data_IF_904395935708
#
_entry.id   IF_904395935708
#
_cell.length_a   1.000
_cell.length_b   1.000
_cell.length_c   1.000
_cell.angle_alpha   90.00
_cell.angle_beta   90.00
_cell.angle_gamma   90.00
#
_symmetry.space_group_name_H-M   'P 1'
#
loop_
_entity.id
_entity.type
_entity.pdbx_description
1 polymer ?
#
# COMPACT_ATOMS: atom_id res chain seq x y z
N UNK A 1 2.01 24.46 61.71
CA UNK A 1 1.20 25.15 60.56
C UNK A 1 2.58 25.60 59.69
N UNK A 2 3.88 26.18 60.15
CA UNK A 2 5.11 26.20 58.58
C UNK A 2 4.86 24.94 58.24
N UNK A 3 5.14 23.68 58.67
CA UNK A 3 5.66 22.45 57.82
C UNK A 3 4.55 21.89 57.20
N UNK A 4 3.14 22.26 57.28
CA UNK A 4 1.96 21.90 56.37
C UNK A 4 2.02 22.95 54.95
N UNK A 5 2.62 24.02 55.48
CA UNK A 5 2.16 25.16 54.49
C UNK A 5 3.40 24.87 53.48
N UNK A 6 4.40 23.87 53.92
CA UNK A 6 5.74 23.94 53.08
C UNK A 6 5.44 22.40 52.01
N UNK A 7 4.95 21.79 52.83
CA UNK A 7 4.29 20.22 52.32
C UNK A 7 3.04 21.01 50.92
N UNK A 8 2.74 21.70 51.51
CA UNK A 8 1.58 22.00 50.66
C UNK A 8 2.26 22.64 49.46
N UNK A 9 2.70 23.91 49.30
CA UNK A 9 3.95 24.54 48.49
C UNK A 9 4.75 23.07 47.49
N UNK A 10 5.40 22.44 48.31
CA UNK A 10 5.93 21.12 47.44
C UNK A 10 5.33 20.31 46.61
N UNK A 11 4.18 20.11 47.23
CA UNK A 11 2.87 19.49 45.87
C UNK A 11 2.84 19.91 45.06
N UNK A 12 2.08 21.48 45.66
CA UNK A 12 1.75 22.61 44.13
C UNK A 12 2.71 22.69 43.14
N UNK A 13 3.78 22.87 44.01
CA UNK A 13 5.16 22.61 42.45
C UNK A 13 5.51 21.41 42.00
N UNK A 14 5.56 20.56 42.92
CA UNK A 14 5.84 19.20 42.19
C UNK A 14 4.41 18.88 40.98
N UNK A 15 3.22 18.99 41.37
CA UNK A 15 2.18 18.60 40.12
C UNK A 15 2.75 19.62 39.19
N UNK A 16 2.94 20.77 39.43
CA UNK A 16 2.87 21.65 37.91
C UNK A 16 3.78 21.46 37.05
N UNK A 17 5.55 20.70 37.78
CA UNK A 17 6.70 19.96 37.42
C UNK A 17 5.86 18.80 36.65
N UNK A 18 5.16 18.35 37.16
CA UNK A 18 4.63 16.77 36.00
C UNK A 18 4.14 17.28 35.09
N UNK A 19 3.15 18.16 35.58
CA UNK A 19 1.82 18.32 34.64
C UNK A 19 2.96 19.21 33.25
N UNK A 20 3.01 19.66 33.63
CA UNK A 20 4.32 20.37 32.66
C UNK A 20 5.24 19.35 31.44
N UNK A 21 5.58 18.16 32.57
CA UNK A 21 6.79 17.23 31.90
C UNK A 21 5.68 16.61 31.12
N UNK A 22 4.20 16.14 31.76
CA UNK A 22 3.49 15.49 30.99
C UNK A 22 2.81 16.07 29.70
N UNK A 23 2.48 17.51 29.80
CA UNK A 23 2.17 18.19 28.59
C UNK A 23 3.04 18.50 27.90
N UNK A 24 4.55 18.69 27.73
CA UNK A 24 5.87 18.92 26.84
C UNK A 24 5.71 17.00 26.14
N UNK A 25 5.63 16.07 26.99
CA UNK A 25 5.50 14.56 26.50
C UNK A 25 4.68 14.48 25.57
N UNK A 26 3.46 15.11 25.54
CA UNK A 26 2.18 14.80 24.93
C UNK A 26 1.99 15.26 23.67
N UNK A 27 2.67 16.66 23.88
CA UNK A 27 3.32 17.86 22.60
C UNK A 27 4.07 16.43 21.73
N UNK A 28 5.25 16.54 22.03
CA UNK A 28 6.24 16.01 21.41
C UNK A 28 5.72 14.40 20.70
N UNK A 29 5.06 13.86 21.33
CA UNK A 29 4.43 12.33 20.65
C UNK A 29 3.27 13.07 19.81
N UNK A 30 2.36 13.89 20.28
CA UNK A 30 1.35 14.22 19.15
C UNK A 30 2.22 14.66 17.70
N UNK A 31 3.09 15.92 17.85
CA UNK A 31 4.60 16.16 16.69
C UNK A 31 4.75 14.30 15.90
N UNK A 32 5.21 14.12 16.86
CA UNK A 32 5.59 12.93 15.93
C UNK A 32 4.76 11.89 15.29
N UNK A 33 3.50 11.28 16.03
CA UNK A 33 1.81 10.93 15.06
C UNK A 33 1.57 11.80 13.69
N UNK A 34 2.30 13.20 13.80
CA UNK A 34 1.75 13.62 12.72
C UNK A 34 2.93 13.64 11.54
N UNK A 35 4.00 13.54 11.53
CA UNK A 35 5.49 13.61 11.07
C UNK A 35 4.72 11.97 10.27
N UNK A 36 4.76 10.76 10.90
CA UNK A 36 4.22 9.68 10.46
C UNK A 36 3.13 9.78 9.69
N UNK A 37 1.92 10.33 10.31
CA UNK A 37 1.00 10.16 9.33
C UNK A 37 1.15 10.90 7.65
N UNK A 38 2.12 11.96 8.10
CA UNK A 38 2.19 12.93 6.41
C UNK A 38 3.21 11.74 5.85
N UNK A 39 4.12 11.35 6.64
CA UNK A 39 5.54 10.24 5.76
C UNK A 39 4.47 9.26 5.16
N UNK A 40 3.12 8.33 5.59
CA UNK A 40 2.23 7.79 5.47
C UNK A 40 1.44 7.99 3.93
N UNK A 41 0.65 9.28 3.93
CA UNK A 41 0.22 9.52 2.94
C UNK A 41 0.78 9.85 1.69
N UNK A 42 2.35 10.53 1.78
CA UNK A 42 3.27 10.66 0.56
C UNK A 42 3.74 9.26 0.58
N UNK A 43 3.99 8.64 1.17
CA UNK A 43 4.24 6.87 0.68
C UNK A 43 2.67 6.20 0.14
N UNK A 44 2.03 6.31 0.63
CA UNK A 44 0.71 5.91 -0.30
C UNK A 44 0.45 6.49 -1.39
N UNK A 45 0.84 7.91 -1.58
CA UNK A 45 0.26 8.65 -3.09
C UNK A 45 1.19 7.65 -3.85
N UNK A 46 3.07 8.08 -3.86
CA UNK A 46 3.65 7.44 -4.70
C UNK A 46 3.59 5.93 -4.84
N UNK A 47 3.10 5.29 -4.17
CA UNK A 47 2.36 3.99 -4.00
C UNK A 47 1.66 3.50 -5.49
N UNK A 48 0.54 4.83 -5.21
CA UNK A 48 -0.86 4.70 -6.11
C UNK A 48 0.17 4.83 -7.86
N UNK A 49 0.60 6.16 -8.14
CA UNK A 49 1.27 6.71 -9.14
C UNK A 49 2.46 5.44 -9.47
N UNK A 50 3.46 4.94 -9.03
CA UNK A 50 3.84 3.82 -9.25
C UNK A 50 2.87 2.39 -9.58
N UNK A 51 1.88 2.38 -8.89
CA UNK A 51 0.65 1.50 -9.48
C UNK A 51 -0.09 1.46 -10.94
N UNK A 52 -0.38 2.92 -10.85
CA UNK A 52 -1.19 3.18 -12.38
C UNK A 52 0.19 3.48 -13.56
N UNK A 53 1.36 3.80 -12.83
CA UNK A 53 2.39 3.85 -13.99
C UNK A 53 2.58 2.19 -14.95
N UNK A 54 2.97 1.69 -13.41
CA UNK A 54 3.48 -0.05 -13.76
C UNK A 54 2.50 -0.71 -14.92
N UNK A 55 1.12 -0.42 -14.28
CA UNK A 55 0.06 -1.17 -14.59
C UNK A 55 -0.80 -0.85 -16.17
N UNK A 56 -0.94 0.50 -15.75
CA UNK A 56 -1.79 1.36 -17.26
C UNK A 56 -0.35 1.57 -18.30
N UNK A 57 0.50 1.82 -17.90
CA UNK A 57 1.52 2.20 -19.32
C UNK A 57 3.25 0.81 -19.57
N UNK A 58 2.03 -0.25 -19.20
CA UNK A 58 3.19 -1.48 -19.26
C UNK A 58 3.96 -1.82 -20.52
N UNK A 59 3.44 -1.01 -21.70
CA UNK A 59 3.99 -1.28 -22.98
C UNK A 59 4.23 -0.24 -23.51
N UNK A 60 3.74 1.04 -23.04
CA UNK A 60 4.33 2.31 -23.85
C UNK A 60 4.52 3.66 -22.75
N UNK A 61 5.22 4.54 -22.92
CA UNK A 61 5.69 5.80 -22.39
C UNK A 61 4.48 6.71 -22.39
N UNK A 62 3.95 7.64 -21.16
CA UNK A 62 3.35 8.15 -20.79
C UNK A 62 3.63 9.81 -21.97
N UNK A 63 4.32 9.95 -22.62
CA UNK A 63 4.80 10.64 -23.91
C UNK A 63 4.29 10.14 -25.15
N UNK A 64 4.32 8.69 -25.25
CA UNK A 64 4.24 8.33 -26.46
C UNK A 64 2.29 8.59 -26.22
N UNK A 65 1.74 8.52 -25.59
CA UNK A 65 -0.20 9.04 -25.80
C UNK A 65 -0.13 10.50 -26.46
N UNK A 66 0.72 11.21 -26.65
CA UNK A 66 0.77 12.04 -26.81
C UNK A 66 1.38 12.50 -28.68
N UNK A 67 1.62 11.46 -29.16
CA UNK A 67 2.84 11.19 -30.16
C UNK A 67 1.74 10.68 -31.49
N UNK A 68 1.91 10.94 -32.75
CA UNK A 68 1.35 10.88 -34.21
C UNK A 68 1.05 9.23 -34.25
N UNK A 69 1.92 8.40 -33.77
CA UNK A 69 1.97 7.03 -34.31
C UNK A 69 1.16 6.16 -33.32
N UNK A 70 0.57 6.78 -32.16
CA UNK A 70 -0.11 5.86 -31.53
C UNK A 70 -1.31 4.93 -32.28
N UNK A 71 -1.59 5.22 -33.23
CA UNK A 71 -2.53 4.63 -34.35
C UNK A 71 -2.42 3.38 -34.43
N UNK A 72 -0.76 2.74 -34.74
CA UNK A 72 -0.26 1.46 -34.80
C UNK A 72 -0.49 0.38 -33.74
N UNK A 73 -0.70 0.93 -32.23
CA UNK A 73 -1.44 0.01 -31.32
C UNK A 73 -2.38 -1.00 -31.40
N UNK A 74 -1.90 -2.15 -31.53
CA UNK A 74 -3.25 -2.86 -31.92
C UNK A 74 -4.32 -3.01 -30.82
N UNK A 75 -5.45 -3.03 -30.46
CA UNK A 75 -6.17 -3.41 -29.17
C UNK A 75 -6.29 -4.91 -29.41
N UNK A 76 -5.71 -5.86 -28.65
CA UNK A 76 -6.00 -6.69 -28.23
C UNK A 76 -6.54 -7.21 -26.73
N UNK A 77 -7.39 -8.51 -26.97
CA UNK A 77 -7.85 -8.49 -25.16
C UNK A 77 -7.46 -10.26 -25.46
N UNK A 78 -6.51 -10.88 -24.59
CA UNK A 78 -6.50 -12.18 -24.28
C UNK A 78 -7.35 -12.84 -23.07
N UNK A 79 -8.45 -13.69 -23.81
CA UNK A 79 -9.48 -14.14 -22.73
C UNK A 79 -8.88 -15.27 -22.26
N UNK A 80 -7.58 -16.26 -22.36
CA UNK A 80 -7.27 -17.14 -22.34
C UNK A 80 -6.15 -17.29 -20.85
N UNK A 81 -6.12 -17.58 -19.36
CA UNK A 81 -4.98 -17.59 -18.52
C UNK A 81 -4.16 -17.49 -19.28
N UNK A 82 -2.64 -17.45 -18.61
CA UNK A 82 -1.64 -17.80 -18.84
C UNK A 82 -1.02 -18.28 -20.66
N UNK A 83 -2.06 -17.77 -21.52
CA UNK A 83 -2.01 -17.89 -22.58
C UNK A 83 -0.32 -18.53 -23.22
N UNK A 84 0.43 -17.60 -22.90
CA UNK A 84 2.07 -17.33 -23.27
C UNK A 84 2.77 -18.37 -22.34
N UNK A 85 2.33 -19.38 -21.61
CA UNK A 85 3.01 -19.90 -20.94
C UNK A 85 3.76 -21.30 -21.99
N UNK A 86 3.40 -21.09 -23.08
CA UNK A 86 4.36 -22.27 -24.02
C UNK A 86 4.98 -21.58 -25.14
N UNK A 87 4.84 -20.22 -25.25
CA UNK A 87 5.64 -19.30 -26.04
C UNK A 87 6.78 -18.49 -25.59
N UNK A 88 6.28 -17.92 -24.58
CA UNK A 88 7.12 -16.75 -23.56
C UNK A 88 7.12 -17.17 -22.26
N UNK A 89 7.77 -18.17 -21.56
CA UNK A 89 7.17 -19.04 -20.58
C UNK A 89 8.38 -17.84 -19.30
N UNK A 90 9.36 -17.25 -19.33
CA UNK A 90 9.86 -16.33 -18.92
C UNK A 90 9.24 -15.16 -18.80
N UNK A 91 8.78 -14.18 -19.52
CA UNK A 91 8.38 -13.53 -19.77
C UNK A 91 6.85 -13.17 -18.90
N UNK A 92 6.18 -14.40 -19.31
CA UNK A 92 5.09 -14.81 -18.57
C UNK A 92 4.84 -14.54 -16.79
N UNK A 93 5.96 -15.58 -16.06
CA UNK A 93 6.62 -15.83 -14.78
C UNK A 93 7.02 -14.75 -14.17
N UNK A 94 7.83 -13.41 -14.74
CA UNK A 94 7.81 -12.41 -14.34
C UNK A 94 6.86 -11.11 -14.35
N UNK A 95 6.18 -11.26 -15.51
CA UNK A 95 4.45 -10.48 -15.31
C UNK A 95 3.57 -11.17 -14.09
N UNK A 96 3.41 -12.08 -14.25
CA UNK A 96 2.53 -13.06 -13.14
C UNK A 96 2.99 -12.37 -11.68
N UNK A 97 4.34 -12.50 -11.59
CA UNK A 97 5.22 -11.60 -9.84
C UNK A 97 5.04 -10.63 -10.03
N UNK A 98 5.34 -9.33 -11.28
CA UNK A 98 5.26 -8.10 -11.13
C UNK A 98 3.94 -7.97 -10.61
N UNK A 99 2.54 -8.33 -11.22
CA UNK A 99 1.08 -8.44 -10.85
C UNK A 99 0.95 -8.36 -9.42
N UNK A 100 1.55 -9.68 -8.84
CA UNK A 100 1.12 -10.04 -7.34
C UNK A 100 2.15 -9.21 -6.35
N UNK A 101 3.30 -8.69 -7.00
CA UNK A 101 3.78 -7.69 -6.37
C UNK A 101 3.58 -6.53 -5.46
N UNK A 102 2.80 -5.37 -7.02
CA UNK A 102 2.18 -4.45 -7.48
C UNK A 102 1.01 -4.65 -6.41
N UNK A 103 0.14 -5.68 -6.22
CA UNK A 103 -1.12 -5.32 -5.90
C UNK A 103 -1.17 -6.29 -4.51
N UNK A 104 0.06 -6.46 -3.92
CA UNK A 104 0.30 -6.85 -2.64
C UNK A 104 0.02 -5.55 -1.29
N UNK A 105 0.68 -4.81 -1.63
CA UNK A 105 0.83 -3.80 -0.65
C UNK A 105 -0.82 -3.11 -0.90
N UNK A 106 -1.50 -3.00 -1.96
CA UNK A 106 -3.24 -2.75 -1.98
C UNK A 106 -3.73 -3.30 -0.71
N UNK A 107 -3.55 -4.82 -0.95
CA UNK A 107 -4.43 -5.76 0.03
C UNK A 107 -3.83 -5.99 1.63
N UNK A 108 -2.69 -5.57 1.77
CA UNK A 108 -2.57 -5.16 3.09
C UNK A 108 -3.04 -3.90 3.33
N UNK A 109 -2.97 -2.47 3.08
CA UNK A 109 -3.25 -1.73 3.67
C UNK A 109 -5.10 -1.81 3.07
N UNK A 110 -5.58 -2.32 2.30
CA UNK A 110 -7.19 -2.36 2.39
C UNK A 110 -7.61 -3.58 3.80
N UNK A 111 -6.51 -4.55 4.01
CA UNK A 111 -7.08 -4.85 5.16
C UNK A 111 -6.41 -4.23 6.18
N UNK A 112 -5.45 -3.30 6.37
CA UNK A 112 -5.06 -2.53 7.43
C UNK A 112 -6.30 -1.73 8.10
N UNK A 113 -7.45 -0.77 6.81
CA UNK A 113 -7.79 -0.04 6.96
C UNK A 113 -9.37 -0.86 7.41
N UNK A 114 -10.13 -2.00 7.63
CA UNK A 114 -10.68 -3.06 8.26
C UNK A 114 -10.62 -3.06 9.38
N UNK A 115 -11.52 -2.74 9.96
CA UNK A 115 -11.32 -2.91 11.80
C UNK A 115 -12.01 -4.40 12.18
N UNK A 116 -12.28 -5.01 11.32
CA UNK A 116 -12.37 -6.81 11.76
C UNK A 116 -11.00 -7.38 10.85
N UNK A 117 -11.20 -8.03 11.99
CA UNK A 117 -9.28 -9.15 11.64
C UNK A 117 -9.95 -10.51 11.11
N UNK A 118 -10.76 -10.25 10.01
CA UNK A 118 -11.39 -11.12 8.74
C UNK A 118 -11.25 -10.83 7.67
N UNK A 119 -11.22 -11.40 6.47
CA UNK A 119 -11.09 -10.76 5.28
C UNK A 119 -12.44 -11.25 5.19
N UNK A 120 -12.76 -9.99 4.24
CA UNK A 120 -14.29 -10.16 3.91
C UNK A 120 -14.20 -10.24 2.33
N UNK A 121 -15.87 -9.85 1.91
CA UNK A 121 -15.46 -10.43 0.13
C UNK A 121 -15.35 -8.59 -0.50
N UNK A 122 -15.16 -7.75 0.66
CA UNK A 122 -14.53 -6.42 0.18
C UNK A 122 -13.24 -6.05 -0.10
N UNK A 123 -12.65 -7.37 0.88
CA UNK A 123 -11.26 -7.63 0.32
C UNK A 123 -10.55 -8.09 -0.92
N UNK A 124 -11.64 -8.54 -1.46
CA UNK A 124 -11.64 -9.06 -2.54
C UNK A 124 -12.51 -8.43 -3.86
N UNK A 125 -13.42 -8.32 -3.60
CA UNK A 125 -14.04 -7.29 -4.22
C UNK A 125 -13.68 -5.85 -5.07
N UNK A 126 -13.22 -4.89 -3.74
CA UNK A 126 -12.41 -4.15 -4.81
C UNK A 126 -10.99 -4.18 -5.44
N UNK A 127 -10.14 -5.14 -5.47
CA UNK A 127 -9.14 -5.29 -5.86
C UNK A 127 -9.05 -5.58 -7.28
N UNK A 128 -10.08 -6.97 -7.51
CA UNK A 128 -11.09 -7.41 -8.80
C UNK A 128 -11.52 -5.85 -9.06
N UNK A 129 -12.11 -5.07 -8.95
CA UNK A 129 -12.95 -4.04 -9.67
C UNK A 129 -11.91 -3.24 -10.27
N UNK A 130 -11.13 -2.79 -9.52
CA UNK A 130 -9.57 -2.10 -9.43
C UNK A 130 -9.00 -2.37 -10.99
N UNK A 131 -8.84 -3.77 -10.45
CA UNK A 131 -7.79 -4.48 -12.22
C UNK A 131 -8.59 -4.85 -13.15
N UNK A 132 -10.08 -5.12 -12.84
CA UNK A 132 -10.95 -4.87 -14.13
C UNK A 132 -10.57 -3.34 -14.67
N UNK A 133 -11.09 -2.45 -13.79
CA UNK A 133 -11.12 -1.01 -14.45
C UNK A 133 -9.97 -0.65 -15.07
N UNK A 134 -8.54 -1.26 -14.68
CA UNK A 134 -6.69 -1.12 -15.55
C UNK A 134 -7.18 -1.58 -16.56
N UNK A 135 -7.69 -2.76 -16.97
CA UNK A 135 -7.95 -3.41 -17.82
C UNK A 135 -8.48 -3.14 -19.21
N UNK A 136 -10.10 -2.31 -18.40
CA UNK A 136 -10.75 -1.74 -19.55
C UNK A 136 -10.10 -0.29 -20.12
N UNK A 137 -9.40 0.35 -19.12
CA UNK A 137 -9.17 1.52 -19.44
C UNK A 137 -7.48 1.48 -20.32
N UNK A 138 -6.67 -0.14 -20.07
CA UNK A 138 -6.03 -0.16 -21.40
C UNK A 138 -6.51 -0.22 -22.78
N UNK A 139 -7.41 -0.69 -23.04
CA UNK A 139 -8.11 -0.76 -23.74
C UNK A 139 -8.62 0.02 -24.69
N UNK A 140 -9.26 0.63 -23.63
CA UNK A 140 -9.73 2.12 -24.02
C UNK A 140 -8.91 3.02 -24.82
N UNK A 141 -7.72 3.40 -24.16
CA UNK A 141 -6.85 4.12 -24.37
C UNK A 141 -5.19 3.25 -25.61
N UNK A 142 -5.58 1.93 -26.21
CA UNK A 142 -4.70 1.48 -26.81
C UNK A 142 -3.38 1.41 -25.58
N UNK A 143 -3.52 1.38 -24.91
CA UNK A 143 -1.95 1.47 -24.28
C UNK A 143 -1.15 0.07 -23.98
N UNK A 144 -2.02 -1.31 -23.96
CA UNK A 144 -1.56 -2.41 -23.66
C UNK A 144 -2.33 -3.39 -24.41
N UNK A 145 -2.38 -4.67 -23.71
CA UNK A 145 -2.79 -5.75 -24.27
C UNK A 145 -4.21 -6.19 -22.92
N UNK A 146 -5.34 -5.81 -23.04
CA UNK A 146 -5.82 -6.30 -22.03
C UNK A 146 -5.72 -7.87 -21.67
N UNK A 147 -5.59 -8.23 -20.59
CA UNK A 147 -4.85 -9.65 -20.37
C UNK A 147 -5.91 -10.12 -19.09
N UNK A 148 -6.41 -11.29 -18.94
CA UNK A 148 -7.07 -12.02 -18.09
C UNK A 148 -6.54 -12.26 -16.79
N UNK A 149 -5.06 -12.71 -17.37
CA UNK A 149 -4.26 -13.28 -16.39
C UNK A 149 -3.78 -11.95 -15.24
N UNK A 150 -3.94 -10.75 -15.62
CA UNK A 150 -3.37 -9.91 -14.96
C UNK A 150 -4.74 -9.34 -13.95
N UNK A 151 -5.52 -9.81 -13.90
CA UNK A 151 -6.93 -9.84 -13.18
C UNK A 151 -7.21 -10.47 -11.95
N UNK A 152 -6.42 -11.94 -12.41
CA UNK A 152 -6.06 -12.85 -11.54
C UNK A 152 -4.61 -12.22 -10.68
N UNK A 153 -3.85 -12.08 -11.47
CA UNK A 153 -2.84 -12.03 -10.90
C UNK A 153 -2.33 -10.91 -9.61
N UNK A 154 -3.25 -9.48 -9.97
CA UNK A 154 -3.51 -8.66 -9.26
C UNK A 154 -4.33 -9.06 -8.03
N UNK A 155 -5.10 -9.68 -8.00
CA UNK A 155 -6.33 -10.14 -7.41
C UNK A 155 -5.86 -11.06 -6.29
N UNK A 156 -5.23 -12.05 -6.86
CA UNK A 156 -4.24 -12.70 -5.90
C UNK A 156 -3.50 -12.39 -5.14
N UNK A 157 -2.86 -11.15 -5.74
CA UNK A 157 -1.69 -10.32 -4.97
C UNK A 157 -2.24 -9.62 -3.81
N UNK A 158 -3.09 -8.87 -4.08
CA UNK A 158 -4.22 -8.26 -3.06
C UNK A 158 -4.61 -8.91 -1.79
N UNK A 159 -5.23 -10.66 -2.38
CA UNK A 159 -5.55 -11.43 -1.25
C UNK A 159 -4.21 -12.10 -0.33
N UNK A 160 -3.09 -11.90 -1.12
CA UNK A 160 -2.12 -11.98 -0.03
C UNK A 160 -1.89 -11.20 0.47
N UNK A 161 -1.75 -10.05 0.15
CA UNK A 161 -0.99 -9.33 1.28
C UNK A 161 -2.29 -9.09 2.29
N UNK A 162 -3.80 -9.01 2.21
CA UNK A 162 -4.50 -9.34 3.13
C UNK A 162 -4.03 -10.10 3.90
N UNK A 163 -3.92 -11.62 3.78
CA UNK A 163 -3.72 -12.93 4.58
C UNK A 163 -2.34 -12.60 5.22
N UNK A 164 -1.41 -11.09 4.86
CA UNK A 164 -0.16 -11.19 5.51
C UNK A 164 -0.12 -10.13 6.67
N UNK A 165 -1.27 -9.04 5.79
CA UNK A 165 -1.50 -8.01 7.46
C UNK A 165 -2.14 -9.06 8.46
N UNK A 166 -3.41 -10.02 8.23
CA UNK A 166 -3.61 -10.41 8.97
C UNK A 166 -2.84 -11.73 10.53
N UNK A 167 -1.75 -12.36 9.55
CA UNK A 167 -0.35 -12.78 10.16
C UNK A 167 -0.03 -11.44 10.71
N UNK A 168 0.38 -11.13 10.28
CA UNK A 168 1.46 -9.63 11.21
C UNK A 168 0.39 -9.17 12.68
N UNK A 169 -0.81 -9.04 12.26
CA UNK A 169 -1.43 -8.55 13.59
C UNK A 169 -1.75 -9.14 14.53
N UNK A 170 -2.06 -10.96 14.34
CA UNK A 170 -1.29 -11.90 15.13
C UNK A 170 0.01 -11.84 15.56
N UNK A 171 0.93 -11.73 14.96
CA UNK A 171 1.96 -11.71 15.69
C UNK A 171 2.16 -10.38 16.84
N UNK A 172 1.82 -9.37 16.20
CA UNK A 172 2.32 -8.45 17.01
C UNK A 172 1.71 -7.89 17.72
N UNK A 173 0.02 -8.11 17.87
CA UNK A 173 -0.56 -7.44 18.84
C UNK A 173 -0.56 -7.74 20.30
N UNK A 174 0.30 -8.67 20.78
CA UNK A 174 0.62 -9.20 21.73
C UNK A 174 1.71 -8.30 22.16
N UNK A 175 2.29 -7.49 21.44
CA UNK A 175 3.22 -6.56 21.97
C UNK A 175 2.96 -4.99 22.23
N UNK A 176 1.89 -4.42 22.23
CA UNK A 176 1.52 -3.47 21.76
C UNK A 176 2.30 -2.47 21.00
N UNK A 177 2.56 -2.97 19.82
CA UNK A 177 3.16 -2.24 18.80
C UNK A 177 2.45 -1.20 17.80
N UNK A 178 2.50 0.08 18.75
CA UNK A 178 2.55 1.59 17.69
C UNK A 178 1.86 0.95 16.34
N UNK A 179 1.13 2.00 15.64
CA UNK A 179 0.89 2.25 14.41
C UNK A 179 2.40 2.13 13.22
N UNK A 180 3.62 3.07 14.46
CA UNK A 180 4.35 3.63 13.57
C UNK A 180 5.04 2.02 12.82
N UNK A 181 5.48 1.43 13.57
CA UNK A 181 5.93 -0.09 12.93
C UNK A 181 5.06 -0.61 11.89
N UNK A 182 3.54 -0.35 11.69
CA UNK A 182 3.15 -0.83 10.58
C UNK A 182 3.29 -0.11 9.32
N UNK A 183 3.40 1.73 9.90
CA UNK A 183 4.03 2.26 8.67
C UNK A 183 5.50 1.74 8.39
N UNK A 184 6.59 1.72 9.09
CA UNK A 184 7.89 0.85 8.70
C UNK A 184 7.80 -0.36 8.05
N UNK A 185 6.85 -1.00 7.86
CA UNK A 185 7.04 -2.56 7.07
C UNK A 185 5.75 -1.95 5.63
N UNK A 186 5.24 -1.05 5.93
CA UNK A 186 4.54 -0.47 4.28
C UNK A 186 5.23 0.37 3.95
N UNK A 187 6.53 1.25 4.38
CA UNK A 187 7.61 1.54 3.43
C UNK A 187 8.42 0.69 2.88
N UNK A 188 8.74 -0.30 4.02
CA UNK A 188 9.63 -1.26 3.35
C UNK A 188 9.26 -2.18 2.40
N UNK A 189 7.69 -2.24 2.21
CA UNK A 189 7.51 -3.20 1.14
C UNK A 189 6.90 -2.48 -0.24
N UNK A 190 6.81 -1.02 0.16
CA UNK A 190 7.14 -0.39 -1.29
C UNK A 190 8.30 0.00 -1.67
N UNK A 191 8.96 0.37 -1.13
CA UNK A 191 10.80 0.12 -1.52
C UNK A 191 11.05 -1.14 -2.11
N UNK A 192 10.72 -2.52 -1.69
CA UNK A 192 11.07 -3.91 -2.24
C UNK A 192 9.67 -3.54 -3.75
N UNK A 193 8.65 -3.45 -3.50
CA UNK A 193 8.08 -3.08 -4.73
C UNK A 193 8.79 -1.95 -6.02
N UNK A 194 9.31 -0.92 -5.74
CA UNK A 194 10.19 -0.10 -6.57
C UNK A 194 11.23 -0.67 -6.91
N UNK A 195 12.41 -1.31 -6.22
CA UNK A 195 13.66 -1.85 -6.30
C UNK A 195 13.53 -2.99 -7.15
N UNK A 196 12.33 -4.18 -6.99
CA UNK A 196 11.59 -4.94 -8.21
C UNK A 196 11.44 -4.55 -10.21
N UNK A 197 11.21 -2.98 -9.43
CA UNK A 197 10.56 -2.66 -10.85
C UNK A 197 11.53 -2.05 -11.56
N UNK A 198 12.48 -1.63 -10.68
CA UNK A 198 14.02 -0.87 -11.52
C UNK A 198 14.87 -2.08 -11.81
N UNK A 199 14.70 -3.04 -11.45
CA UNK A 199 15.19 -4.31 -11.88
C UNK A 199 14.78 -4.62 -13.50
#
# INVERSE_FOLDING_TARGET
MYEQYIKLLTNLSGGNIYLMKSTKLNLSQKKIQIIFKLIFIFSFISYIETLIEVTLFKYISITDLFSSERWFYIQSINYVPFSDWNIDRGGLIRDVLLNIALFFPFGFLLQMINKNNKINLLQIFIPFTTSISIEILQYIFSVGVTDITDVICNTLGAILGAISYLVFNIIFKKNNIKANKILLCFIGLFSIVNLCLSI
#
